data_IF_195438324279
#
_entry.id   IF_195438324279
#
_cell.length_a   1.000
_cell.length_b   1.000
_cell.length_c   1.000
_cell.angle_alpha   90.00
_cell.angle_beta   90.00
_cell.angle_gamma   90.00
#
_symmetry.space_group_name_H-M   'P 1'
#
loop_
_entity.id
_entity.type
_entity.pdbx_description
1 polymer ?
#
# COMPACT_ATOMS: atom_id res chain seq x y z
N UNK A 1 -29.47 -39.03 49.55
CA UNK A 1 -28.16 -38.42 49.33
C UNK A 1 -28.82 -38.14 48.03
N UNK A 2 -28.70 -36.70 47.70
CA UNK A 2 -29.59 -36.26 46.38
C UNK A 2 -28.78 -35.54 46.26
N UNK A 3 -27.94 -36.16 44.28
CA UNK A 3 -26.89 -35.16 44.04
C UNK A 3 -27.39 -34.01 42.95
N UNK A 4 -27.46 -33.08 43.02
CA UNK A 4 -27.63 -31.92 42.37
C UNK A 4 -26.99 -32.08 41.18
N UNK A 5 -27.94 -32.19 39.63
CA UNK A 5 -27.03 -31.99 38.31
C UNK A 5 -27.23 -30.45 38.28
N UNK A 6 -26.32 -29.76 38.57
CA UNK A 6 -25.76 -28.18 37.69
C UNK A 6 -26.03 -28.30 36.38
N UNK A 7 -26.95 -28.09 35.57
CA UNK A 7 -27.07 -27.85 34.00
C UNK A 7 -26.40 -26.43 33.69
N UNK A 8 -24.77 -26.27 33.73
CA UNK A 8 -24.42 -24.88 33.23
C UNK A 8 -24.28 -24.96 31.33
N UNK A 9 -25.51 -24.35 31.32
CA UNK A 9 -25.78 -23.96 29.81
C UNK A 9 -24.84 -22.99 29.72
N UNK A 10 -23.57 -22.84 29.08
CA UNK A 10 -22.43 -22.64 28.40
C UNK A 10 -23.25 -21.80 26.96
N UNK A 11 -23.40 -20.13 27.45
CA UNK A 11 -23.93 -19.62 26.32
C UNK A 11 -22.35 -18.91 25.33
N UNK A 12 -22.27 -20.20 24.59
CA UNK A 12 -21.07 -19.65 23.23
C UNK A 12 -21.30 -18.59 23.08
N UNK A 13 -21.15 -17.01 22.87
CA UNK A 13 -21.34 -16.15 21.98
C UNK A 13 -20.04 -15.92 21.29
N UNK A 14 -20.49 -17.03 19.91
CA UNK A 14 -19.25 -16.31 19.42
C UNK A 14 -19.11 -15.04 18.46
N UNK A 15 -17.67 -15.02 18.87
CA UNK A 15 -17.29 -13.22 18.52
C UNK A 15 -16.53 -13.69 17.34
N UNK A 16 -17.54 -13.68 16.08
CA UNK A 16 -16.68 -14.12 14.69
C UNK A 16 -15.71 -12.62 14.90
N UNK A 17 -14.63 -13.09 15.14
CA UNK A 17 -13.38 -11.71 14.87
C UNK A 17 -13.02 -12.18 13.60
N UNK A 18 -13.89 -10.86 12.84
CA UNK A 18 -13.43 -10.78 11.15
C UNK A 18 -11.98 -10.93 11.11
N UNK A 19 -11.56 -11.81 10.42
CA UNK A 19 -10.27 -11.89 10.49
C UNK A 19 -10.28 -10.74 9.08
N UNK A 20 -9.11 -9.93 9.26
CA UNK A 20 -8.44 -8.76 8.84
C UNK A 20 -7.25 -9.74 8.24
N UNK A 21 -7.81 -9.61 6.77
CA UNK A 21 -6.73 -10.26 5.90
C UNK A 21 -5.96 -9.46 5.42
N UNK A 22 -4.25 -9.66 5.80
CA UNK A 22 -3.70 -8.40 5.33
C UNK A 22 -3.37 -8.95 4.00
N UNK A 23 -3.12 -7.90 2.46
CA UNK A 23 -3.22 -8.32 1.31
C UNK A 23 -1.24 -8.81 1.62
N UNK A 24 -0.72 -9.77 0.88
CA UNK A 24 0.60 -10.89 0.64
C UNK A 24 0.70 -10.66 -0.38
N UNK A 25 2.33 -10.30 -0.59
CA UNK A 25 2.76 -10.17 -1.72
C UNK A 25 2.20 -11.62 -2.81
N UNK A 26 2.24 -11.52 -4.21
CA UNK A 26 2.05 -12.34 -5.24
C UNK A 26 3.14 -12.75 -6.07
N UNK A 27 3.66 -11.45 -6.18
CA UNK A 27 4.80 -11.67 -7.62
C UNK A 27 6.10 -11.81 -6.82
N UNK A 28 7.15 -11.73 -7.93
CA UNK A 28 8.67 -11.64 -7.36
C UNK A 28 8.95 -10.54 -6.43
N UNK A 29 9.78 -10.78 -5.57
CA UNK A 29 10.35 -10.05 -4.62
C UNK A 29 11.50 -9.71 -4.57
N UNK A 30 11.96 -8.52 -4.53
CA UNK A 30 13.37 -7.85 -4.43
C UNK A 30 13.32 -6.70 -3.36
N UNK A 31 14.64 -7.02 -2.80
CA UNK A 31 14.35 -5.91 -2.01
C UNK A 31 15.70 -4.70 -2.29
N UNK A 32 15.43 -3.98 -2.00
CA UNK A 32 15.80 -2.49 -2.08
C UNK A 32 15.67 -1.37 -1.54
N UNK A 33 16.79 -0.72 -1.38
CA UNK A 33 17.11 0.97 -0.43
C UNK A 33 15.83 2.12 -1.21
N UNK A 34 15.15 2.38 -0.57
CA UNK A 34 14.83 3.68 -1.14
C UNK A 34 16.17 4.70 -0.94
N UNK A 35 16.65 5.23 -1.83
CA UNK A 35 17.81 6.52 -1.85
C UNK A 35 17.46 7.56 -2.11
N UNK A 36 16.14 8.13 -2.33
CA UNK A 36 15.13 9.35 -2.76
C UNK A 36 13.95 8.94 -3.07
N UNK A 37 13.17 9.79 -2.70
CA UNK A 37 11.84 10.14 -2.92
C UNK A 37 11.93 11.45 -3.82
N UNK A 38 11.02 11.53 -5.04
CA UNK A 38 10.71 12.41 -6.25
C UNK A 38 9.91 13.16 -6.08
N UNK A 39 8.47 12.36 -5.80
CA UNK A 39 7.37 12.90 -5.72
C UNK A 39 6.35 11.87 -4.29
N UNK A 40 5.09 11.82 -4.96
CA UNK A 40 4.13 11.00 -4.45
C UNK A 40 3.95 9.73 -4.30
N UNK A 41 4.69 9.42 -5.58
CA UNK A 41 4.59 7.91 -6.51
C UNK A 41 5.60 7.87 -7.36
N UNK A 42 6.89 8.73 -6.79
CA UNK A 42 7.86 7.81 -7.84
C UNK A 42 9.45 8.42 -6.93
N UNK A 43 9.64 7.20 -6.78
CA UNK A 43 11.27 6.83 -6.17
C UNK A 43 12.60 6.83 -7.06
N UNK A 44 13.35 7.01 -6.34
CA UNK A 44 14.70 6.34 -6.91
C UNK A 44 15.57 5.18 -5.33
N UNK A 45 15.71 3.76 -6.31
CA UNK A 45 15.78 2.64 -5.51
C UNK A 45 17.46 2.36 -5.69
N UNK A 46 18.38 1.75 -4.75
CA UNK A 46 18.92 1.09 -4.93
C UNK A 46 18.90 -0.44 -4.88
N UNK A 47 19.11 -1.20 -5.71
CA UNK A 47 19.02 -2.68 -6.19
C UNK A 47 20.38 -2.99 -5.50
N UNK A 48 20.67 -4.04 -4.99
CA UNK A 48 21.74 -4.63 -4.67
C UNK A 48 23.12 -3.70 -5.13
N UNK A 49 24.56 -3.84 -5.58
CA UNK A 49 25.53 -3.03 -6.10
C UNK A 49 25.05 -2.22 -7.01
N UNK A 50 23.84 -2.65 -7.67
CA UNK A 50 23.54 -1.68 -9.54
C UNK A 50 23.40 -0.15 -8.99
N UNK A 51 23.49 0.49 -9.95
CA UNK A 51 23.15 2.11 -9.90
C UNK A 51 21.93 2.37 -9.63
N UNK A 52 21.18 3.27 -8.77
CA UNK A 52 20.00 3.77 -8.63
C UNK A 52 18.89 4.04 -9.98
N UNK A 53 17.86 2.92 -9.81
CA UNK A 53 16.83 3.14 -10.58
C UNK A 53 15.27 4.10 -10.46
N UNK A 54 15.10 4.62 -11.42
CA UNK A 54 13.63 5.33 -10.94
C UNK A 54 12.80 4.19 -10.76
N UNK A 55 11.38 4.28 -9.89
CA UNK A 55 10.58 2.95 -9.66
C UNK A 55 9.24 4.24 -9.66
N UNK A 56 8.42 3.82 -10.45
CA UNK A 56 6.76 4.11 -10.54
C UNK A 56 5.96 3.34 -9.43
N UNK A 57 5.62 4.04 -8.49
CA UNK A 57 4.77 2.42 -7.58
C UNK A 57 3.71 2.54 -8.32
N UNK A 58 3.24 1.45 -8.44
CA UNK A 58 1.77 1.08 -9.27
C UNK A 58 0.78 1.00 -7.94
N UNK A 59 -0.33 0.97 -8.70
CA UNK A 59 -1.66 1.14 -7.70
C UNK A 59 -2.27 2.81 -7.13
N UNK A 60 -1.36 3.38 -7.50
CA UNK A 60 -1.90 5.09 -7.26
C UNK A 60 -1.47 5.95 -8.21
N UNK A 61 -2.48 7.32 -7.94
CA UNK A 61 -1.67 8.28 -8.57
C UNK A 61 -1.49 9.55 -7.38
N UNK A 62 -0.43 10.06 -7.23
CA UNK A 62 -0.17 10.90 -5.45
C UNK A 62 -0.45 12.59 -7.02
N UNK A 63 -1.30 13.38 -5.90
CA UNK A 63 -1.17 14.87 -6.76
C UNK A 63 0.09 15.07 -6.87
N UNK A 64 0.20 15.83 -8.44
CA UNK A 64 1.30 16.68 -8.19
C UNK A 64 2.42 17.67 -7.43
N UNK A 65 3.52 17.97 -7.21
CA UNK A 65 3.94 19.31 -6.59
C UNK A 65 3.09 20.22 -5.84
N UNK A 66 3.11 20.93 -7.32
CA UNK A 66 1.75 21.89 -7.39
C UNK A 66 0.37 21.79 -7.37
N UNK A 67 0.15 20.95 -7.20
CA UNK A 67 -1.37 20.31 -6.72
C UNK A 67 -1.87 20.59 -5.67
N UNK A 68 -2.88 20.43 -4.88
CA UNK A 68 -3.12 20.44 -3.58
C UNK A 68 -3.23 18.90 -2.89
N UNK A 69 -2.42 18.61 -1.86
CA UNK A 69 -1.72 17.95 -0.97
C UNK A 69 -0.49 17.30 -1.66
N UNK A 70 -0.19 17.82 -3.29
CA UNK A 70 1.08 16.96 -3.77
C UNK A 70 2.58 17.30 -2.77
N UNK A 71 2.79 18.44 -2.48
CA UNK A 71 3.60 18.56 -1.30
C UNK A 71 3.42 17.67 0.25
N UNK A 72 2.30 17.44 0.58
CA UNK A 72 1.90 16.71 1.72
C UNK A 72 2.44 15.19 1.42
N UNK A 73 1.73 14.82 0.35
CA UNK A 73 2.03 13.39 -0.55
C UNK A 73 3.41 13.22 -0.43
N UNK A 74 4.30 13.76 -1.19
CA UNK A 74 5.76 13.60 -0.92
C UNK A 74 6.34 14.09 0.15
N UNK A 75 6.41 14.69 1.06
CA UNK A 75 6.61 14.55 2.46
C UNK A 75 5.89 13.34 3.10
N UNK A 76 5.00 12.57 3.22
CA UNK A 76 4.69 11.69 3.43
C UNK A 76 5.42 10.47 3.42
N UNK A 77 5.61 10.19 1.87
CA UNK A 77 6.10 9.05 1.45
C UNK A 77 8.02 9.28 1.79
N UNK A 78 8.35 10.88 1.65
CA UNK A 78 9.69 10.72 2.31
C UNK A 78 9.94 10.28 3.44
N UNK A 79 9.34 10.99 4.48
CA UNK A 79 9.13 10.21 5.77
C UNK A 79 9.34 9.11 6.01
N UNK A 80 8.21 7.97 5.06
CA UNK A 80 8.04 6.89 5.72
C UNK A 80 9.35 5.82 5.10
N UNK A 81 9.68 6.07 4.20
CA UNK A 81 10.71 5.56 3.05
C UNK A 81 12.43 5.82 2.85
N UNK A 82 12.37 7.03 2.71
CA UNK A 82 13.85 7.62 2.45
C UNK A 82 14.51 7.00 3.04
N UNK A 83 15.85 6.31 2.89
CA UNK A 83 17.01 5.42 3.45
C UNK A 83 16.64 4.21 4.34
N UNK A 84 15.20 3.78 3.26
CA UNK A 84 14.72 2.59 4.25
C UNK A 84 14.89 1.26 3.31
N UNK A 85 14.87 0.35 3.97
CA UNK A 85 14.65 -0.90 2.98
C UNK A 85 13.56 -1.33 2.65
N UNK A 86 12.89 -1.18 1.61
CA UNK A 86 12.01 -1.39 1.31
C UNK A 86 11.73 -3.00 0.38
N UNK A 87 10.67 -3.76 0.43
CA UNK A 87 10.41 -4.73 -0.96
C UNK A 87 9.73 -4.60 -1.72
N UNK A 88 10.51 -4.57 -2.96
CA UNK A 88 9.50 -4.19 -4.62
C UNK A 88 8.98 -5.51 -5.04
N UNK A 89 7.88 -5.40 -5.20
CA UNK A 89 7.27 -6.37 -5.82
C UNK A 89 6.43 -6.43 -7.47
N UNK A 90 7.28 -7.33 -8.15
CA UNK A 90 6.56 -7.66 -9.11
C UNK A 90 5.54 -7.77 -10.28
N UNK A 91 4.73 -6.93 -11.07
CA UNK A 91 3.83 -7.64 -11.79
C UNK A 91 4.07 -7.44 -13.00
N UNK A 92 2.87 -7.57 -14.25
CA UNK A 92 3.54 -8.31 -15.64
C UNK A 92 3.75 -7.12 -16.33
N UNK A 93 3.86 -6.30 -16.45
CA UNK A 93 4.96 -4.90 -17.31
C UNK A 93 6.08 -4.78 -16.51
N UNK A 94 7.24 -4.40 -16.69
CA UNK A 94 8.34 -4.12 -15.85
C UNK A 94 8.60 -2.64 -15.97
N UNK A 95 8.05 -1.87 -17.03
CA UNK A 95 9.06 -0.98 -17.51
C UNK A 95 7.90 -0.17 -18.19
N UNK A 96 7.34 1.64 -17.77
CA UNK A 96 6.88 2.30 -18.24
C UNK A 96 7.19 2.94 -19.78
N UNK A 97 6.40 3.41 -20.23
CA UNK A 97 7.05 4.29 -21.87
C UNK A 97 7.83 5.45 -21.49
N UNK A 98 8.06 5.92 -20.26
CA UNK A 98 9.49 7.00 -19.69
C UNK A 98 10.58 6.19 -18.84
N UNK A 99 10.34 4.97 -19.04
CA UNK A 99 11.89 3.78 -18.47
C UNK A 99 12.00 3.88 -16.73
N UNK A 100 10.25 4.44 -16.32
CA UNK A 100 10.79 3.82 -15.17
C UNK A 100 9.86 2.40 -14.83
N UNK A 101 10.91 1.96 -13.94
CA UNK A 101 10.42 0.49 -13.40
C UNK A 101 9.25 0.69 -12.81
N UNK A 102 8.43 0.04 -13.14
CA UNK A 102 6.62 -0.45 -12.41
C UNK A 102 7.37 -1.31 -11.13
N UNK A 103 6.83 -1.05 -9.67
CA UNK A 103 6.77 -2.13 -9.04
C UNK A 103 5.81 -1.81 -7.47
N UNK A 104 5.02 -2.62 -7.58
CA UNK A 104 4.13 -2.61 -5.93
C UNK A 104 5.39 -2.28 -5.08
N UNK A 105 5.23 -1.70 -4.23
CA UNK A 105 6.20 -1.32 -3.10
C UNK A 105 5.96 -1.57 -1.25
N UNK A 106 6.24 -2.73 -0.69
CA UNK A 106 5.99 -2.77 0.55
C UNK A 106 7.11 -2.14 1.74
N UNK A 107 6.58 -1.81 2.80
CA UNK A 107 7.03 -1.45 4.15
C UNK A 107 6.42 -2.66 5.03
N UNK A 108 6.90 -4.15 4.67
CA UNK A 108 6.24 -5.20 5.12
C UNK A 108 5.58 -4.54 6.99
N UNK A 109 3.87 -5.63 7.23
CA UNK A 109 3.20 -5.72 6.00
C UNK A 109 2.28 -4.76 5.19
N UNK A 110 2.57 -3.75 5.27
CA UNK A 110 1.53 -2.98 4.33
C UNK A 110 1.93 -2.66 3.40
N UNK A 111 1.10 -2.56 1.94
CA UNK A 111 1.26 -1.75 0.76
C UNK A 111 1.46 -0.40 0.86
N UNK A 112 2.60 0.09 -0.05
CA UNK A 112 2.61 1.88 0.52
C UNK A 112 1.30 2.32 -0.54
N UNK A 113 0.42 1.72 -1.38
CA UNK A 113 -0.48 2.22 -2.44
C UNK A 113 -1.31 2.02 -1.26
N UNK A 114 -1.77 0.93 -0.36
CA UNK A 114 -2.76 0.81 0.67
C UNK A 114 -2.93 2.63 1.37
N UNK A 115 -1.76 2.56 2.04
CA UNK A 115 -1.34 4.12 2.85
C UNK A 115 -1.66 4.99 1.94
N UNK A 116 -1.50 5.26 0.64
CA UNK A 116 -1.79 6.64 -0.48
C UNK A 116 -3.43 6.66 -0.56
N UNK A 117 -3.87 5.69 -0.63
CA UNK A 117 -5.48 5.54 -0.53
C UNK A 117 -5.82 5.90 0.55
N UNK A 118 -5.64 5.38 1.70
CA UNK A 118 -6.31 5.30 3.44
C UNK A 118 -6.25 6.78 3.45
N UNK A 119 -5.18 7.70 3.60
CA UNK A 119 -4.82 9.02 3.77
C UNK A 119 -5.15 9.83 2.86
N UNK A 120 -5.88 9.41 1.43
CA UNK A 120 -6.56 10.75 0.63
C UNK A 120 -4.95 11.36 -0.13
N UNK A 121 -3.66 10.65 -0.04
CA UNK A 121 -2.55 11.12 -0.58
C UNK A 121 -2.13 10.49 -1.73
N UNK A 122 -3.22 9.85 -2.27
CA UNK A 122 -3.37 9.18 -3.82
C UNK A 122 -4.55 8.81 -3.92
N UNK A 123 -5.02 8.43 -5.31
CA UNK A 123 -5.77 8.02 -6.20
C UNK A 123 -6.11 6.61 -6.58
N UNK A 124 -6.72 5.64 -6.94
CA UNK A 124 -6.72 4.21 -7.30
C UNK A 124 -6.16 4.39 -8.74
N UNK A 125 -4.99 4.07 -9.14
CA UNK A 125 -4.47 4.14 -10.73
C UNK A 125 -4.75 2.31 -11.54
N UNK A 126 -5.61 2.07 -11.52
CA UNK A 126 -5.04 0.89 -12.30
C UNK A 126 -4.92 0.58 -13.89
N UNK A 127 -3.46 0.44 -14.44
CA UNK A 127 -2.96 0.50 -15.73
C UNK A 127 -3.27 -1.37 -16.38
N UNK A 128 -3.61 -1.83 -16.91
CA UNK A 128 -3.45 -2.97 -17.05
C UNK A 128 -2.29 -3.01 -17.91
N UNK A 129 -1.36 -4.15 -17.75
CA UNK A 129 -1.82 -6.12 -17.38
C UNK A 129 -1.68 -5.46 -16.25
N UNK A 130 -0.69 -4.72 -15.33
CA UNK A 130 -0.39 -4.35 -13.80
C UNK A 130 -1.83 -4.60 -13.30
N UNK A 131 -2.42 -5.30 -12.81
CA UNK A 131 -4.00 -5.52 -11.80
C UNK A 131 -3.74 -6.29 -10.51
N UNK A 132 -2.39 -6.36 -10.48
CA UNK A 132 -2.13 -7.53 -9.06
C UNK A 132 -2.72 -6.37 -7.89
N UNK A 133 -3.19 -6.84 -6.75
CA UNK A 133 -3.60 -6.56 -6.16
C UNK A 133 -5.10 -5.01 -6.01
N UNK A 134 -5.19 -5.07 -7.18
CA UNK A 134 -6.67 -4.36 -7.59
C UNK A 134 -8.12 -4.22 -6.71
N UNK A 135 -8.47 -5.39 -6.10
CA UNK A 135 -9.84 -5.35 -5.41
C UNK A 135 -9.13 -4.98 -3.94
N UNK A 136 -8.23 -5.32 -3.56
CA UNK A 136 -7.39 -4.76 -2.41
C UNK A 136 -7.59 -3.28 -2.22
N UNK A 137 -6.92 -3.05 -3.38
CA UNK A 137 -6.84 -1.19 -2.94
C UNK A 137 -8.25 -0.59 -3.48
N UNK A 138 -9.06 -0.99 -4.17
CA UNK A 138 -10.42 -0.48 -4.20
C UNK A 138 -11.22 -0.43 -2.85
N UNK A 139 -10.86 -1.30 -1.95
CA UNK A 139 -11.38 -1.04 -0.76
C UNK A 139 -10.95 -0.26 0.17
N UNK A 140 -9.66 -0.03 -0.61
CA UNK A 140 -8.61 0.26 0.29
C UNK A 140 -9.11 2.09 0.39
N UNK A 141 -9.50 2.20 -1.14
CA UNK A 141 -9.83 3.84 -1.42
C UNK A 141 -11.34 3.78 -0.61
N UNK A 142 -11.65 3.36 -1.06
CA UNK A 142 -13.11 3.53 -0.81
C UNK A 142 -13.42 4.04 1.24
N UNK A 143 -12.71 2.81 2.15
CA UNK A 143 -12.54 3.43 3.31
C UNK A 143 -11.46 4.78 3.15
N UNK A 144 -10.71 4.98 2.85
CA UNK A 144 -9.85 6.54 2.28
C UNK A 144 -11.15 7.61 2.40
N UNK A 145 -11.95 7.61 1.00
CA UNK A 145 -13.50 8.39 1.14
C UNK A 145 -14.16 8.29 2.10
N UNK A 146 -14.54 7.31 2.86
CA UNK A 146 -14.89 7.23 4.22
C UNK A 146 -14.48 8.02 5.36
N UNK A 147 -12.88 7.80 5.46
CA UNK A 147 -12.14 8.77 6.24
C UNK A 147 -12.24 10.26 6.28
N UNK A 148 -12.04 10.48 5.25
CA UNK A 148 -12.39 11.66 4.63
C UNK A 148 -10.71 13.04 5.02
N UNK A 149 -9.89 12.45 4.88
CA UNK A 149 -8.74 12.82 4.73
C UNK A 149 -8.01 13.47 3.19
N UNK A 150 -7.07 14.02 3.35
CA UNK A 150 -6.45 14.80 2.09
C UNK A 150 -7.23 14.96 0.89
N UNK A 151 -7.21 14.49 -0.18
CA UNK A 151 -8.04 14.62 -1.25
C UNK A 151 -9.75 14.49 -1.23
N UNK A 152 -9.92 13.77 0.02
CA UNK A 152 -11.31 13.52 0.44
C UNK A 152 -11.88 14.07 1.76
N UNK A 153 -10.88 15.44 2.00
CA UNK A 153 -11.44 16.42 2.87
C UNK A 153 -12.84 16.96 2.65
N UNK A 154 -13.25 17.81 3.12
CA UNK A 154 -14.41 18.39 2.72
C UNK A 154 -14.19 19.96 3.11
#
# INVERSE_FOLDING_TARGET
MTRWVALVVGFLVGFAVAQVSFPKPEGQLIKATVVRVIDGDTLVVSIGQGEPVRVRVIGYDAPEINQPFGDAATKFVKALLEGREVLLESDVQAVDRYGRRLYHVWLQPTLLSELMLLTGLGRQLTIPPNVRHVDFLTQAQKQGREIGLGIWSK
#
